data_IF_777567693239
#
_entry.id   IF_777567693239
#
_cell.length_a   1.000
_cell.length_b   1.000
_cell.length_c   1.000
_cell.angle_alpha   90.00
_cell.angle_beta   90.00
_cell.angle_gamma   90.00
#
_symmetry.space_group_name_H-M   'P 1'
#
loop_
_entity.id
_entity.type
_entity.pdbx_description
1 polymer ?
#
# COMPACT_ATOMS: atom_id res chain seq x y z
N UNK A 1 9.55 0.80 -5.54
CA UNK A 1 10.12 2.04 -4.65
C UNK A 1 10.25 1.01 -3.55
N UNK A 2 10.54 1.67 -2.02
CA UNK A 2 10.53 0.69 -0.86
C UNK A 2 10.11 1.55 0.23
N UNK A 3 9.47 1.18 1.30
CA UNK A 3 8.94 1.44 1.94
C UNK A 3 8.94 0.95 3.50
N UNK A 4 9.01 1.59 4.84
CA UNK A 4 8.89 0.89 6.03
C UNK A 4 8.19 1.59 6.90
N UNK A 5 7.58 3.00 6.62
CA UNK A 5 7.62 3.84 7.69
C UNK A 5 6.49 4.35 7.42
N UNK A 6 5.34 4.60 8.02
CA UNK A 6 3.81 5.13 8.06
C UNK A 6 3.64 6.25 8.93
N UNK A 7 3.08 7.48 8.73
CA UNK A 7 3.69 8.60 9.65
C UNK A 7 1.86 8.99 9.51
N UNK A 8 1.51 8.38 10.76
CA UNK A 8 -0.37 8.99 11.51
C UNK A 8 -0.10 10.72 11.22
N UNK A 9 -1.14 11.51 10.44
CA UNK A 9 -0.86 12.76 11.13
C UNK A 9 -0.12 13.64 10.46
N UNK A 10 0.73 13.38 9.78
CA UNK A 10 2.01 13.97 9.46
C UNK A 10 2.20 15.41 9.50
N UNK A 11 0.57 16.49 9.44
CA UNK A 11 1.03 17.98 9.51
C UNK A 11 -0.14 18.15 10.41
N UNK A 12 -0.18 17.36 11.52
CA UNK A 12 -1.22 17.50 12.48
C UNK A 12 -2.95 17.55 12.13
N UNK A 13 -3.18 17.69 13.54
CA UNK A 13 -5.12 17.45 13.09
C UNK A 13 -5.56 19.04 12.99
N UNK A 14 -4.89 20.08 13.13
CA UNK A 14 -5.04 21.60 13.48
C UNK A 14 -4.56 22.17 12.09
N UNK A 15 -4.50 21.78 10.70
CA UNK A 15 -4.57 22.07 9.58
C UNK A 15 -5.50 22.28 9.09
N UNK A 16 -5.78 23.95 9.14
CA UNK A 16 -7.47 24.53 8.22
C UNK A 16 -7.52 24.18 7.48
N UNK A 17 -6.87 23.68 6.12
CA UNK A 17 -7.25 23.62 5.33
C UNK A 17 -8.31 22.67 4.99
N UNK A 18 -9.30 23.11 3.84
CA UNK A 18 -10.13 21.86 3.34
C UNK A 18 -9.65 20.65 2.81
N UNK A 19 -8.21 20.72 2.18
CA UNK A 19 -7.87 19.70 1.52
C UNK A 19 -7.15 18.65 2.97
N UNK A 20 -7.44 19.13 4.50
CA UNK A 20 -6.53 18.17 4.96
C UNK A 20 -7.84 17.20 6.21
N UNK A 21 -8.85 17.58 5.48
CA UNK A 21 -10.48 17.35 6.49
C UNK A 21 -10.34 15.58 6.44
N UNK A 22 -9.78 15.01 5.54
CA UNK A 22 -9.73 13.54 5.91
C UNK A 22 -8.12 12.96 6.42
N UNK A 23 -7.73 13.75 6.90
CA UNK A 23 -6.73 13.35 7.54
C UNK A 23 -4.69 13.98 7.06
N UNK A 24 -3.82 13.21 7.89
CA UNK A 24 -2.19 13.79 6.93
C UNK A 24 -1.70 12.47 6.49
N UNK A 25 -2.29 11.28 6.51
CA UNK A 25 -1.15 10.22 6.49
C UNK A 25 -0.01 10.26 5.77
N UNK A 26 1.17 9.99 5.82
CA UNK A 26 2.11 9.70 4.92
C UNK A 26 2.57 8.45 4.75
N UNK A 27 2.92 7.41 3.32
CA UNK A 27 3.77 6.75 3.65
C UNK A 27 5.06 7.56 3.37
N UNK A 28 5.83 6.72 3.87
CA UNK A 28 7.62 7.50 3.52
C UNK A 28 8.41 6.94 2.64
N UNK A 29 8.61 6.81 1.47
CA UNK A 29 8.93 6.22 0.09
C UNK A 29 10.25 6.32 0.23
N UNK A 30 11.08 5.83 -0.22
CA UNK A 30 12.34 5.66 -0.99
C UNK A 30 12.27 5.09 -2.04
N UNK A 31 13.17 5.86 -3.11
CA UNK A 31 13.69 5.58 -4.34
C UNK A 31 14.78 5.24 -4.51
N UNK A 32 15.51 4.04 -4.44
CA UNK A 32 17.18 3.49 -4.80
C UNK A 32 17.01 3.70 -6.44
N UNK A 33 17.43 4.61 -6.64
CA UNK A 33 17.41 4.72 -8.20
C UNK A 33 18.69 3.77 -8.94
N UNK A 34 19.70 3.65 -7.96
CA UNK A 34 20.85 3.27 -8.51
C UNK A 34 21.00 1.57 -7.72
N UNK A 35 20.02 1.12 -7.62
CA UNK A 35 19.96 -0.63 -7.18
C UNK A 35 20.16 -1.25 -8.33
N UNK A 36 20.21 -2.77 -8.04
CA UNK A 36 20.49 -3.00 -9.18
C UNK A 36 18.85 -3.97 -9.75
N UNK A 37 17.71 -3.65 -9.09
CA UNK A 37 16.52 -3.96 -9.00
C UNK A 37 16.25 -2.83 -10.20
N UNK A 38 16.41 -1.65 -10.03
CA UNK A 38 16.48 -0.65 -10.96
C UNK A 38 16.84 -0.62 -12.97
N UNK A 39 18.38 -1.35 -12.45
CA UNK A 39 19.41 -1.69 -13.57
C UNK A 39 18.57 -2.65 -14.12
N UNK A 40 18.12 -3.31 -13.45
CA UNK A 40 17.35 -4.99 -14.90
C UNK A 40 16.27 -4.22 -14.96
N UNK A 41 15.42 -3.31 -14.58
CA UNK A 41 14.25 -2.95 -14.98
C UNK A 41 14.18 -2.25 -16.40
N UNK A 42 15.44 -1.83 -15.97
CA UNK A 42 15.58 -0.38 -17.35
C UNK A 42 17.07 -1.10 -18.36
N UNK A 43 17.35 -2.57 -18.50
CA UNK A 43 18.07 -3.38 -19.68
C UNK A 43 16.81 -4.29 -19.98
N UNK A 44 15.46 -4.37 -18.68
CA UNK A 44 14.46 -5.50 -19.64
C UNK A 44 13.48 -4.30 -19.01
N UNK A 45 12.43 -3.36 -20.08
CA UNK A 45 11.14 -2.97 -19.04
C UNK A 45 10.24 -4.24 -19.28
N UNK A 46 10.02 -4.64 -18.37
CA UNK A 46 9.09 -5.26 -18.52
C UNK A 46 7.66 -4.52 -18.23
N UNK A 47 6.41 -4.72 -18.39
CA UNK A 47 5.07 -4.31 -18.09
C UNK A 47 4.82 -5.28 -16.88
N UNK A 48 4.79 -4.60 -15.62
CA UNK A 48 4.98 -4.93 -14.48
C UNK A 48 3.12 -5.20 -14.55
N UNK A 49 3.31 -6.14 -14.86
CA UNK A 49 1.62 -7.27 -15.06
C UNK A 49 1.80 -7.62 -13.46
N UNK A 50 1.17 -8.31 -12.54
CA UNK A 50 1.00 -8.35 -11.30
C UNK A 50 0.47 -9.57 -12.01
N UNK A 51 0.58 -10.65 -12.04
CA UNK A 51 0.05 -11.72 -11.84
C UNK A 51 -0.21 -12.21 -10.39
N UNK A 52 -1.57 -11.59 -9.89
CA UNK A 52 -2.18 -12.11 -9.04
C UNK A 52 -2.61 -13.75 -9.42
N UNK A 53 -1.39 -14.06 -8.93
CA UNK A 53 -1.80 -15.62 -8.19
C UNK A 53 -2.93 -15.34 -7.24
N UNK A 54 -3.78 -15.96 -7.56
CA UNK A 54 -4.76 -15.86 -6.11
C UNK A 54 -4.14 -16.41 -4.70
N UNK A 55 -2.80 -16.75 -4.43
CA UNK A 55 -2.46 -17.28 -3.65
C UNK A 55 -1.69 -15.89 -2.47
N UNK A 56 -2.16 -14.52 -2.75
CA UNK A 56 -1.21 -13.30 -1.81
C UNK A 56 -2.88 -13.14 -1.29
N UNK A 57 -3.42 -13.14 -0.15
CA UNK A 57 -4.09 -13.05 0.69
C UNK A 57 -4.38 -11.49 0.94
N UNK A 58 -5.22 -10.56 0.17
CA UNK A 58 -5.06 -8.89 1.24
C UNK A 58 -5.02 -8.96 2.62
N UNK A 59 -4.79 -8.08 3.26
CA UNK A 59 -4.73 -7.67 4.73
C UNK A 59 -5.40 -6.63 4.86
N UNK A 60 -6.20 -5.68 4.20
CA UNK A 60 -7.07 -5.17 3.35
C UNK A 60 -7.89 -5.22 2.39
N UNK A 61 -8.59 -5.52 2.20
CA UNK A 61 -9.13 -6.05 0.67
C UNK A 61 -10.95 -5.00 0.52
N UNK A 62 -11.24 -4.91 -0.64
CA UNK A 62 -13.21 -4.97 -0.72
C UNK A 62 -13.28 -5.61 -0.22
N UNK A 63 -14.30 -5.54 0.57
CA UNK A 63 -15.76 -6.46 0.63
C UNK A 63 -16.47 -6.05 -0.50
N UNK A 64 -17.46 -7.36 -0.67
CA UNK A 64 -18.47 -7.18 -1.91
C UNK A 64 -19.40 -6.02 -2.51
N UNK A 65 -19.51 -4.76 -1.35
CA UNK A 65 -19.81 -3.77 -1.37
C UNK A 65 -19.17 -2.62 -1.75
N UNK A 66 -17.70 -2.87 -1.79
CA UNK A 66 -16.66 -1.80 -1.98
C UNK A 66 -16.29 -1.03 -0.73
N UNK A 67 -16.69 -1.46 0.52
CA UNK A 67 -15.89 -0.86 2.16
C UNK A 67 -14.63 -1.77 1.95
N UNK A 68 -13.67 -1.37 3.07
CA UNK A 68 -12.76 -1.92 3.43
C UNK A 68 -13.27 -3.53 4.50
N UNK A 69 -12.31 -4.27 3.96
CA UNK A 69 -12.23 -5.18 5.02
C UNK A 69 -11.24 -5.73 5.29
N UNK A 70 -10.85 -6.05 6.39
CA UNK A 70 -9.62 -6.73 7.46
C UNK A 70 -9.31 -7.93 7.14
N UNK A 71 -8.26 -8.32 7.33
CA UNK A 71 -8.05 -9.82 7.67
C UNK A 71 -7.88 -10.28 8.91
N UNK A 72 -7.76 -11.74 9.58
CA UNK A 72 -7.47 -11.70 10.89
C UNK A 72 -5.76 -11.81 10.65
N UNK A 73 -5.23 -10.64 11.46
CA UNK A 73 -3.77 -10.13 11.37
C UNK A 73 -2.83 -11.36 12.10
N UNK A 74 -3.19 -12.00 13.03
CA UNK A 74 -2.32 -12.88 13.02
C UNK A 74 -2.17 -14.32 11.83
N UNK A 75 -2.78 -14.29 11.26
CA UNK A 75 -2.93 -15.50 10.21
C UNK A 75 -2.22 -14.72 9.03
N UNK A 76 -2.25 -13.01 9.19
CA UNK A 76 -2.06 -12.44 7.43
C UNK A 76 -0.60 -12.51 8.09
N UNK A 77 -0.26 -12.23 8.90
CA UNK A 77 1.17 -11.74 9.41
C UNK A 77 2.27 -13.14 9.38
N UNK A 78 1.98 -14.15 9.58
CA UNK A 78 2.49 -15.73 9.34
C UNK A 78 2.77 -15.81 8.61
N UNK A 79 2.22 -14.75 7.40
CA UNK A 79 3.27 -15.14 5.45
C UNK A 79 4.62 -14.30 5.98
N UNK A 80 4.73 -14.95 4.55
CA UNK A 80 5.68 -13.80 4.50
C UNK A 80 5.90 -12.52 3.32
N UNK A 81 4.75 -12.83 2.54
CA UNK A 81 3.87 -11.86 2.02
C UNK A 81 2.33 -11.39 1.81
N UNK A 82 2.04 -10.21 1.97
CA UNK A 82 0.68 -9.77 1.97
C UNK A 82 0.80 -8.43 1.27
N UNK A 83 -0.55 -8.37 0.84
CA UNK A 83 -1.51 -6.86 0.54
C UNK A 83 -1.92 -6.50 0.96
N UNK A 84 -1.73 -4.87 0.56
CA UNK A 84 -3.14 -3.91 1.10
C UNK A 84 -3.91 -3.27 -0.36
N UNK A 85 -4.72 -3.53 -0.26
CA UNK A 85 -6.06 -3.04 -1.45
C UNK A 85 -6.49 -0.84 -0.84
N UNK A 86 -6.35 -0.72 -1.79
CA UNK A 86 -6.98 0.77 -1.44
C UNK A 86 -7.77 1.31 -2.74
N UNK A 87 -8.82 2.06 -2.36
CA UNK A 87 -9.56 2.74 -3.86
C UNK A 87 -8.65 3.49 -4.96
N UNK A 88 -8.90 3.24 -6.17
CA UNK A 88 -8.46 3.58 -6.54
C UNK A 88 -8.07 4.58 -7.42
N UNK A 89 -9.57 5.44 -6.85
CA UNK A 89 -10.04 6.68 -6.90
C UNK A 89 -10.20 7.08 -5.85
N UNK A 90 -9.30 7.82 -4.35
CA UNK A 90 -9.98 8.14 -3.21
C UNK A 90 -10.59 9.42 -3.21
N UNK A 91 -10.55 10.46 -4.20
CA UNK A 91 -11.19 11.77 -4.35
C UNK A 91 -12.69 11.68 -4.72
N UNK A 92 -12.54 10.91 -5.59
CA UNK A 92 -14.34 10.40 -6.27
C UNK A 92 -14.80 9.54 -4.76
N UNK A 93 -14.32 8.87 -4.20
CA UNK A 93 -15.00 8.32 -3.00
C UNK A 93 -15.18 9.27 -2.13
N UNK A 94 -14.40 10.41 -1.77
CA UNK A 94 -14.75 11.09 -0.46
C UNK A 94 -15.75 12.04 -1.36
N UNK A 95 -16.37 12.39 -2.63
CA UNK A 95 -17.19 13.32 -2.91
C UNK A 95 -18.34 12.42 -2.92
N UNK A 96 -18.74 11.22 -3.15
CA UNK A 96 -19.64 10.31 -2.94
C UNK A 96 -19.75 10.23 -1.76
N UNK A 97 -19.24 9.50 -0.88
CA UNK A 97 -19.29 9.24 0.79
C UNK A 97 -18.06 9.59 1.52
N UNK A 98 -17.70 10.43 2.46
CA UNK A 98 -16.72 10.85 3.19
C UNK A 98 -16.37 10.08 3.81
N UNK A 99 -17.87 9.51 4.57
CA UNK A 99 -17.74 8.11 5.88
C UNK A 99 -16.70 7.03 5.34
N UNK A 100 -17.48 6.61 4.00
CA UNK A 100 -16.58 5.44 3.53
C UNK A 100 -15.17 5.91 3.03
N UNK A 101 -14.64 7.14 3.00
CA UNK A 101 -12.98 7.72 2.15
C UNK A 101 -12.60 7.38 3.59
N UNK A 102 -13.28 7.94 4.79
CA UNK A 102 -12.77 7.95 6.25
C UNK A 102 -12.56 6.14 6.45
N UNK A 103 -13.18 5.29 6.41
CA UNK A 103 -13.12 4.10 6.45
C UNK A 103 -12.04 3.58 6.11
N UNK A 104 -12.03 4.01 4.56
CA UNK A 104 -11.28 3.38 3.77
C UNK A 104 -9.39 3.71 4.26
N UNK A 105 -9.27 5.22 4.91
CA UNK A 105 -8.25 5.95 5.47
C UNK A 105 -8.19 5.27 6.88
N UNK A 106 -8.76 4.69 7.55
CA UNK A 106 -8.16 3.54 8.67
C UNK A 106 -7.85 2.25 8.21
N UNK A 107 -8.75 1.85 7.27
CA UNK A 107 -8.34 0.39 6.77
C UNK A 107 -6.67 0.77 6.46
N UNK A 108 -6.65 1.20 5.57
CA UNK A 108 -5.29 1.32 5.30
C UNK A 108 -3.86 1.73 6.15
N UNK A 109 -4.29 2.79 7.19
CA UNK A 109 -3.80 3.10 8.12
C UNK A 109 -3.54 1.94 8.77
N UNK A 110 -4.32 1.14 9.00
CA UNK A 110 -4.13 -0.23 10.09
C UNK A 110 -3.40 -1.11 8.96
N UNK A 111 -3.69 -1.03 7.67
CA UNK A 111 -3.14 -2.21 7.14
C UNK A 111 -1.11 -2.01 7.71
N UNK A 112 -0.85 -0.83 6.91
CA UNK A 112 0.66 -0.12 6.72
C UNK A 112 1.10 -0.21 8.33
N UNK A 113 0.56 0.77 9.68
CA UNK A 113 1.27 0.64 10.85
C UNK A 113 1.56 -1.02 11.15
N UNK A 114 0.67 -1.69 11.52
CA UNK A 114 0.82 -3.23 11.66
C UNK A 114 1.56 -3.99 11.00
N UNK A 115 1.53 -4.30 9.42
CA UNK A 115 3.09 -4.68 8.76
C UNK A 115 3.92 -4.40 9.10
N UNK A 116 4.25 -2.86 8.94
CA UNK A 116 5.42 -2.33 9.49
C UNK A 116 6.01 -2.68 11.24
N UNK A 117 5.36 -2.76 12.38
CA UNK A 117 5.48 -3.02 13.29
C UNK A 117 6.51 -4.76 13.03
N UNK A 118 5.50 -5.73 12.46
CA UNK A 118 5.62 -6.79 12.08
C UNK A 118 6.88 -6.96 11.17
N UNK A 119 7.66 -6.10 10.98
CA UNK A 119 8.75 -6.25 10.14
C UNK A 119 8.89 -6.23 8.30
N UNK A 120 7.92 -5.47 7.89
CA UNK A 120 7.31 -5.71 6.35
C UNK A 120 7.70 -4.25 6.01
N UNK A 121 8.21 -4.01 4.90
CA UNK A 121 8.08 -3.41 4.30
C UNK A 121 7.61 -3.41 2.98
N UNK A 122 6.74 -2.26 2.36
CA UNK A 122 6.14 -2.04 0.89
C UNK A 122 7.19 -2.08 0.01
N UNK A 123 7.16 -2.90 -0.96
CA UNK A 123 8.25 -2.99 -2.24
C UNK A 123 7.53 -2.60 -3.42
N UNK A 124 6.75 -2.66 -3.30
CA UNK A 124 5.87 -2.77 -5.02
C UNK A 124 4.21 -2.14 -4.90
N UNK A 125 3.97 -1.17 -5.77
CA UNK A 125 2.50 -0.80 -5.95
C UNK A 125 1.91 -1.34 -7.27
N UNK A 126 0.52 -1.75 -7.82
CA UNK A 126 0.29 -2.07 -8.68
C UNK A 126 -1.24 -1.56 -9.10
N UNK A 127 -1.51 -0.99 -10.29
CA UNK A 127 -2.43 -0.39 -10.45
C UNK A 127 -3.55 -0.91 -11.43
N UNK A 128 -2.49 -1.74 -12.74
CA UNK A 128 -3.39 -2.62 -13.32
C UNK A 128 -3.33 -4.12 -12.73
N UNK A 129 -4.68 -4.44 -12.67
CA UNK A 129 -4.94 -5.86 -12.37
C UNK A 129 -5.34 -6.17 -13.51
N UNK A 130 -4.79 -7.53 -14.20
CA UNK A 130 -5.31 -7.92 -15.38
C UNK A 130 -5.49 -6.88 -16.73
N UNK A 131 -4.93 -6.05 -16.95
CA UNK A 131 -5.38 -5.16 -17.65
C UNK A 131 -6.41 -4.06 -17.77
N UNK A 132 -6.98 -4.24 -16.76
CA UNK A 132 -7.81 -2.88 -16.41
C UNK A 132 -7.93 -2.07 -15.29
N UNK A 133 -8.38 -1.11 -15.35
CA UNK A 133 -7.84 0.46 -14.67
C UNK A 133 -8.31 -0.30 -13.10
N UNK A 134 -7.53 -0.83 -12.23
CA UNK A 134 -8.21 -1.80 -11.05
C UNK A 134 -7.84 -0.69 -9.47
N UNK A 135 -8.37 -1.33 -8.42
CA UNK A 135 -8.00 -0.95 -7.24
C UNK A 135 -6.38 -0.82 -7.10
N UNK A 136 -6.41 -0.02 -6.09
CA UNK A 136 -4.37 0.10 -6.20
C UNK A 136 -4.39 -0.92 -4.95
N UNK A 137 -3.18 -1.24 -5.09
CA UNK A 137 -2.48 -2.49 -4.71
C UNK A 137 -1.21 -2.12 -4.03
N UNK A 138 -0.58 -2.97 -3.02
CA UNK A 138 0.40 -2.42 -2.76
C UNK A 138 1.06 -4.01 -2.18
N UNK A 139 2.17 -4.60 -2.52
CA UNK A 139 2.66 -5.55 -2.15
C UNK A 139 3.66 -5.52 -1.37
N UNK A 140 3.62 -5.93 0.09
CA UNK A 140 4.29 -5.58 1.10
C UNK A 140 4.95 -7.52 1.68
N UNK A 141 6.33 -7.03 1.32
CA UNK A 141 7.14 -8.13 2.08
C UNK A 141 7.91 -7.90 3.19
N UNK A 142 8.06 -9.39 4.18
CA UNK A 142 8.80 -9.32 5.33
C UNK A 142 10.40 -9.54 5.32
N UNK A 143 10.98 -8.40 5.76
CA UNK A 143 12.64 -8.26 5.74
C UNK A 143 13.22 -7.46 5.95
N UNK A 144 14.67 -7.39 5.52
CA UNK A 144 15.30 -5.94 5.34
C UNK A 144 15.10 -5.04 4.53
N UNK A 145 14.64 -4.00 4.92
CA UNK A 145 14.44 -2.72 3.18
C UNK A 145 15.75 -2.68 2.52
N UNK A 146 17.30 -2.80 3.52
CA UNK A 146 18.35 -2.68 3.15
C UNK A 146 18.70 -3.43 2.12
N UNK A 147 18.57 -4.86 2.89
CA UNK A 147 18.86 -6.40 1.54
C UNK A 147 18.20 -5.78 0.15
N UNK A 148 17.10 -5.65 0.18
CA UNK A 148 16.00 -5.19 -0.82
C UNK A 148 16.37 -3.98 -1.47
N UNK A 149 16.65 -2.82 -1.21
CA UNK A 149 17.31 -1.55 -1.69
C UNK A 149 18.10 -1.38 -1.81
N UNK A 150 19.57 -1.84 -1.77
CA UNK A 150 20.69 -1.39 -1.72
C UNK A 150 21.97 -2.77 -1.58
N UNK A 151 21.73 -3.80 -2.39
CA UNK A 151 22.25 -4.87 -3.14
C UNK A 151 23.11 -4.36 -4.00
N UNK A 152 24.24 -4.02 -4.25
CA UNK A 152 25.06 -3.77 -4.95
C UNK A 152 25.60 -4.48 -6.09
#
# INVERSE_FOLDING_TARGET
MVSDRYKVDFYGHDSSSVLHQNGTDRLWVTWPLASRRVQRRVQAPQNPTFDLSPAIPPLVSFNGDGRPARADLLTALARHRICIEIPGDIIEVEKRDPALAWEWRLATRWGFTESFKAGFFAGEYFRNIRGQQGPGMYLLQRGGISEFAFEC
#
